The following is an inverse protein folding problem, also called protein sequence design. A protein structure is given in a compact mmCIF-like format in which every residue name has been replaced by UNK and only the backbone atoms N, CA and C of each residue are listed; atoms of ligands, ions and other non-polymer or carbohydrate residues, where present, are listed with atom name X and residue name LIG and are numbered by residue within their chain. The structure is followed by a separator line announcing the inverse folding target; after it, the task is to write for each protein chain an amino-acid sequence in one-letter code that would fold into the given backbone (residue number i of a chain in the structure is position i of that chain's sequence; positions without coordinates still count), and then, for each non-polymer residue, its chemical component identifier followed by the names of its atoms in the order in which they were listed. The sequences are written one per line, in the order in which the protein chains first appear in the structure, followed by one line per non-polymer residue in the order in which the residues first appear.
data_IF_366401669751
#
_entry.id   IF_366401669751
#
_cell.length_a   1.000
_cell.length_b   1.000
_cell.length_c   1.000
_cell.angle_alpha   90.00
_cell.angle_beta   90.00
_cell.angle_gamma   90.00
#
_symmetry.space_group_name_H-M   'P 1'
#
loop_
_entity.id
_entity.type
_entity.pdbx_description
1 polymer ?
#
# COMPACT_ATOMS: atom_id res chain seq x y z
N UNK A 1 -11.23 41.55 -0.49
CA UNK A 1 -9.30 41.22 -1.46
C UNK A 1 -8.72 40.98 -0.45
N UNK A 2 -8.78 40.20 0.06
CA UNK A 2 -7.45 39.25 1.48
C UNK A 2 -6.35 38.97 0.94
N UNK A 3 -5.47 39.86 1.37
CA UNK A 3 -3.54 39.58 0.80
C UNK A 3 -3.28 37.97 2.14
N UNK A 4 -3.47 36.87 1.77
CA UNK A 4 -2.57 35.79 2.35
C UNK A 4 -0.84 36.15 2.34
N UNK A 5 -0.47 36.54 3.77
CA UNK A 5 1.34 36.30 3.54
C UNK A 5 1.72 35.27 4.13
N UNK A 6 2.19 34.75 3.30
CA UNK A 6 2.98 33.25 3.71
C UNK A 6 4.05 33.58 5.02
N UNK A 7 4.28 32.48 5.81
CA UNK A 7 5.21 32.40 6.57
C UNK A 7 6.50 32.54 5.53
N UNK A 8 7.46 33.01 6.38
CA UNK A 8 9.31 32.58 6.15
C UNK A 8 9.41 31.81 6.50
N UNK A 9 10.51 30.72 5.71
CA UNK A 9 11.88 29.95 6.72
C UNK A 9 12.85 30.49 7.74
N UNK A 10 12.79 31.03 8.30
CA UNK A 10 13.32 31.29 9.61
C UNK A 10 14.01 30.69 10.28
N UNK A 11 13.14 29.32 10.70
CA UNK A 11 13.26 28.12 11.45
C UNK A 11 14.43 27.52 11.61
N UNK A 12 14.93 27.35 10.10
CA UNK A 12 15.99 26.22 9.69
C UNK A 12 17.69 27.19 10.00
N UNK A 13 17.59 28.36 10.26
CA UNK A 13 18.58 29.08 9.98
C UNK A 13 18.84 29.31 11.49
N UNK A 14 17.55 29.17 12.33
CA UNK A 14 17.72 29.11 13.89
C UNK A 14 18.70 27.64 14.54
N UNK A 15 18.37 26.97 13.73
CA UNK A 15 18.74 25.91 14.63
C UNK A 15 20.10 25.11 14.25
N UNK A 16 20.80 25.58 13.26
CA UNK A 16 22.08 25.48 12.26
C UNK A 16 22.92 26.37 13.11
N UNK A 17 22.39 27.68 13.39
CA UNK A 17 23.24 28.88 14.40
C UNK A 17 23.00 28.55 16.02
N UNK A 18 21.52 28.09 16.79
CA UNK A 18 22.00 27.10 17.70
C UNK A 18 22.79 25.67 17.87
N UNK A 19 23.48 25.24 16.53
CA UNK A 19 24.72 23.95 16.79
C UNK A 19 25.81 24.81 17.31
N UNK A 20 26.14 26.21 16.81
CA UNK A 20 26.87 26.78 16.59
C UNK A 20 27.08 27.61 17.86
N UNK A 21 26.59 27.77 19.08
CA UNK A 21 26.32 28.22 20.27
C UNK A 21 26.48 27.59 21.10
N UNK A 22 25.72 26.43 21.55
CA UNK A 22 25.81 25.34 22.39
C UNK A 22 26.99 24.61 23.05
N UNK A 23 28.24 24.67 22.25
CA UNK A 23 29.21 23.81 22.42
C UNK A 23 30.64 24.84 22.32
N UNK A 24 30.57 26.15 22.58
CA UNK A 24 31.41 26.89 22.85
C UNK A 24 31.95 27.01 24.10
N UNK A 25 31.51 25.92 25.13
CA UNK A 25 32.46 25.94 26.21
C UNK A 25 32.99 24.70 26.78
N UNK A 26 33.98 24.51 26.03
CA UNK A 26 35.67 23.37 26.03
C UNK A 26 36.17 23.59 25.15
N UNK A 27 37.32 24.58 24.63
CA UNK A 27 38.06 23.97 24.24
C UNK A 27 39.09 23.15 24.72
N UNK A 28 38.52 21.63 24.03
CA UNK A 28 39.86 21.17 23.95
C UNK A 28 39.70 19.52 23.83
N UNK A 29 38.87 19.42 23.08
CA UNK A 29 37.92 18.08 22.43
C UNK A 29 38.50 17.87 20.52
N UNK A 30 39.45 16.85 20.94
CA UNK A 30 39.85 16.36 19.59
C UNK A 30 38.73 16.43 18.74
N UNK A 31 39.22 16.12 16.96
CA UNK A 31 38.49 15.45 16.12
C UNK A 31 37.65 13.74 16.52
N UNK A 32 39.09 13.40 17.02
CA UNK A 32 39.18 11.96 17.66
C UNK A 32 38.06 12.05 18.83
N UNK A 33 38.13 13.23 19.67
CA UNK A 33 36.85 12.78 21.04
C UNK A 33 35.74 12.66 20.77
N UNK A 34 35.21 13.76 19.26
CA UNK A 34 34.29 14.11 19.17
C UNK A 34 33.61 12.01 18.18
N UNK A 35 34.60 11.31 17.19
CA UNK A 35 34.42 10.70 16.63
C UNK A 35 34.20 9.40 18.05
N UNK A 36 34.90 9.57 18.73
CA UNK A 36 34.63 8.11 19.69
C UNK A 36 33.38 8.91 20.45
N UNK A 37 33.11 9.74 21.00
CA UNK A 37 31.31 10.18 21.64
C UNK A 37 30.50 9.34 20.32
N UNK A 38 30.75 9.93 19.29
CA UNK A 38 29.80 9.39 18.18
C UNK A 38 29.57 8.10 18.11
N UNK A 39 30.67 7.34 17.95
CA UNK A 39 31.00 5.13 18.37
C UNK A 39 30.37 5.16 19.62
N UNK A 40 30.52 5.60 20.51
CA UNK A 40 30.54 5.07 21.96
C UNK A 40 28.97 5.43 22.35
N UNK A 41 27.99 6.24 21.87
CA UNK A 41 26.57 6.57 21.69
C UNK A 41 25.87 5.90 20.59
N UNK A 42 26.70 5.66 19.83
CA UNK A 42 26.35 4.10 18.63
C UNK A 42 26.46 2.90 19.54
N UNK A 43 27.43 2.49 20.87
CA UNK A 43 27.12 1.35 21.13
C UNK A 43 26.39 0.80 22.20
N UNK A 44 26.15 2.61 22.75
CA UNK A 44 24.75 2.20 23.99
C UNK A 44 23.47 2.30 23.67
N UNK A 45 22.97 1.66 22.21
CA UNK A 45 21.92 1.54 22.11
C UNK A 45 21.28 0.60 21.47
N UNK A 46 21.32 -0.53 22.10
CA UNK A 46 21.47 -2.04 22.12
C UNK A 46 20.56 -2.77 23.09
N UNK A 47 19.55 -1.97 23.21
CA UNK A 47 18.21 -2.87 23.66
C UNK A 47 17.07 -1.98 24.35
N UNK A 48 16.64 -0.99 23.74
CA UNK A 48 15.48 -0.56 23.67
C UNK A 48 14.66 -1.44 22.01
N UNK A 49 14.24 -2.24 22.82
CA UNK A 49 13.55 -2.87 21.77
C UNK A 49 12.90 -2.18 20.67
N UNK A 50 13.44 -1.29 20.08
CA UNK A 50 13.07 0.08 18.94
C UNK A 50 11.42 -0.79 18.53
N UNK A 51 10.22 -0.35 18.87
CA UNK A 51 9.09 -1.10 17.64
C UNK A 51 9.56 -0.87 16.31
N UNK A 52 9.62 -1.56 15.98
CA UNK A 52 10.16 -2.10 14.44
C UNK A 52 8.73 -1.97 13.75
N UNK A 53 9.23 -0.33 12.70
CA UNK A 53 7.93 -0.10 12.31
C UNK A 53 7.95 -0.81 11.34
N UNK A 54 6.59 -1.53 11.41
CA UNK A 54 6.17 -2.56 10.80
C UNK A 54 5.24 -1.88 9.11
N UNK A 55 5.98 -2.39 8.41
CA UNK A 55 5.13 -2.71 6.46
C UNK A 55 4.06 -3.23 6.31
N UNK A 56 3.38 -3.59 5.47
CA UNK A 56 2.34 -4.42 4.88
C UNK A 56 2.90 -4.71 3.61
N UNK A 57 2.77 -6.15 3.83
CA UNK A 57 3.34 -6.77 2.60
C UNK A 57 1.78 -6.87 1.75
N UNK A 58 1.44 -6.93 0.60
CA UNK A 58 0.12 -7.06 -0.05
C UNK A 58 0.10 -9.02 -1.28
N UNK A 59 -0.94 -9.46 -0.96
CA UNK A 59 -0.64 -10.73 -1.69
C UNK A 59 -1.96 -10.80 -2.22
N UNK A 60 -2.42 -11.29 -3.69
CA UNK A 60 -3.25 -11.53 -4.10
C UNK A 60 -4.29 -13.16 -3.88
N UNK A 61 -5.79 -13.07 -3.32
CA UNK A 61 -6.59 -14.15 -3.11
C UNK A 61 -7.09 -14.44 -4.61
N UNK A 62 -7.32 -15.86 -4.94
CA UNK A 62 -7.43 -16.14 -5.80
C UNK A 62 -8.96 -17.04 -5.26
N UNK A 63 -10.06 -16.48 -4.73
CA UNK A 63 -10.96 -17.20 -4.26
C UNK A 63 -12.39 -17.73 -5.32
N UNK A 64 -12.92 -18.92 -4.68
CA UNK A 64 -13.74 -19.59 -5.77
C UNK A 64 -14.72 -18.82 -5.89
N UNK A 65 -15.66 -19.33 -6.46
CA UNK A 65 -16.98 -18.34 -6.05
C UNK A 65 -18.26 -18.49 -5.11
N UNK A 66 -17.68 -19.57 -4.54
CA UNK A 66 -18.17 -19.89 -3.03
C UNK A 66 -17.30 -18.92 -1.72
N UNK A 67 -16.32 -18.72 -2.13
CA UNK A 67 -15.13 -17.75 -1.06
C UNK A 67 -15.32 -16.72 -1.42
N UNK A 68 -15.79 -16.33 -2.30
CA UNK A 68 -16.03 -14.83 -2.69
C UNK A 68 -17.47 -14.60 -1.72
N UNK A 69 -18.14 -15.73 -1.81
CA UNK A 69 -19.27 -15.18 -0.79
C UNK A 69 -19.41 -15.01 0.18
N UNK A 70 -18.42 -16.18 0.46
CA UNK A 70 -18.29 -15.75 2.42
C UNK A 70 -17.51 -14.60 2.96
N UNK A 71 -16.47 -14.34 1.82
CA UNK A 71 -15.34 -13.09 1.99
C UNK A 71 -16.06 -11.44 2.09
N UNK A 72 -17.48 -11.90 1.14
CA UNK A 72 -18.30 -10.63 1.05
C UNK A 72 -19.12 -10.48 2.51
N UNK A 73 -19.36 -11.53 2.95
CA UNK A 73 -20.37 -11.71 4.37
C UNK A 73 -19.40 -11.42 5.30
N UNK A 74 -18.01 -11.72 4.89
CA UNK A 74 -17.66 -11.43 6.09
C UNK A 74 -17.03 -9.65 6.59
N UNK A 75 -17.47 -9.13 5.04
CA UNK A 75 -17.04 -7.79 4.61
C UNK A 75 -18.28 -6.93 5.46
N UNK A 76 -19.33 -7.86 5.68
CA UNK A 76 -20.89 -6.96 5.64
C UNK A 76 -20.80 -7.23 7.23
N UNK A 77 -20.37 -8.47 7.59
CA UNK A 77 -20.91 -8.16 9.47
C UNK A 77 -19.26 -7.36 9.98
N UNK A 78 -18.57 -7.27 9.27
CA UNK A 78 -17.31 -6.34 9.90
C UNK A 78 -17.89 -5.04 9.69
N UNK A 79 -18.54 -4.36 8.47
CA UNK A 79 -18.45 -3.31 8.39
C UNK A 79 -20.23 -2.54 9.58
N UNK A 80 -21.01 -4.13 9.27
CA UNK A 80 -22.14 -3.90 10.19
C UNK A 80 -21.92 -3.52 11.40
N UNK A 81 -20.86 -4.34 12.07
CA UNK A 81 -20.53 -4.34 13.39
C UNK A 81 -20.01 -2.75 13.44
N UNK A 82 -19.17 -2.32 12.92
CA UNK A 82 -18.65 -1.20 13.04
C UNK A 82 -19.93 -0.10 13.37
N UNK A 83 -20.64 0.14 12.19
CA UNK A 83 -21.78 0.83 11.95
C UNK A 83 -22.12 0.61 13.38
N UNK A 84 -22.94 -0.64 13.63
CA UNK A 84 -23.34 -1.12 15.16
C UNK A 84 -23.13 0.04 16.24
N UNK A 85 -21.73 -0.02 16.30
CA UNK A 85 -20.64 0.26 17.90
C UNK A 85 -21.07 1.88 17.28
N UNK A 86 -20.80 2.64 16.51
CA UNK A 86 -20.53 3.82 15.93
C UNK A 86 -22.21 4.21 16.41
N UNK A 87 -23.36 4.17 15.64
CA UNK A 87 -24.59 3.96 16.09
C UNK A 87 -25.04 3.89 18.12
N UNK A 88 -24.25 2.93 18.39
CA UNK A 88 -24.74 2.48 19.78
C UNK A 88 -23.59 4.18 20.85
N UNK A 89 -22.30 4.58 20.03
CA UNK A 89 -22.22 5.89 20.56
C UNK A 89 -22.58 7.03 20.35
N UNK A 90 -22.74 7.20 19.41
CA UNK A 90 -23.61 8.78 19.36
C UNK A 90 -24.81 8.44 19.42
N UNK A 91 -25.62 7.66 19.10
CA UNK A 91 -27.50 8.01 19.59
C UNK A 91 -27.76 7.77 20.78
N UNK A 92 -27.08 6.48 21.43
CA UNK A 92 -27.30 5.89 22.38
C UNK A 92 -26.17 5.92 23.56
N UNK A 93 -25.54 7.24 23.02
CA UNK A 93 -24.85 7.82 24.52
C UNK A 93 -23.56 6.63 25.06
N UNK A 94 -23.73 5.59 24.38
CA UNK A 94 -22.60 4.37 24.99
C UNK A 94 -21.09 4.99 24.80
N UNK A 95 -20.09 4.65 26.42
CA UNK A 95 -18.92 4.67 26.57
C UNK A 95 -18.53 3.98 25.11
N UNK A 96 -17.30 4.24 24.62
CA UNK A 96 -16.91 3.53 23.98
C UNK A 96 -15.47 2.33 24.05
N UNK A 97 -16.41 2.07 24.83
CA UNK A 97 -15.02 1.19 26.15
C UNK A 97 -15.66 -0.45 24.63
N UNK A 98 -14.40 -1.66 24.55
CA UNK A 98 -14.60 -2.60 23.90
C UNK A 98 -15.37 -3.25 24.65
N UNK A 99 -15.13 -3.41 25.99
CA UNK A 99 -16.07 -4.70 26.81
C UNK A 99 -17.67 -4.07 26.65
N UNK A 100 -17.79 -2.88 27.14
CA UNK A 100 -19.36 -2.51 27.17
C UNK A 100 -19.49 -2.90 25.39
N UNK A 101 -19.19 -2.28 24.33
CA UNK A 101 -19.49 -3.13 23.12
C UNK A 101 -19.86 -4.08 22.66
N UNK A 102 -18.51 -5.13 23.07
CA UNK A 102 -18.49 -6.53 22.99
C UNK A 102 -19.18 -7.12 23.54
N UNK A 103 -20.23 -6.77 24.86
CA UNK A 103 -21.51 -7.44 25.52
C UNK A 103 -22.66 -6.98 24.24
N UNK A 104 -22.83 -6.12 23.51
CA UNK A 104 -23.90 -5.90 22.55
C UNK A 104 -23.55 -6.38 21.60
N UNK A 105 -22.84 -5.80 20.77
CA UNK A 105 -22.63 -6.27 19.31
C UNK A 105 -21.54 -7.32 18.71
N UNK A 106 -21.34 -7.98 20.07
CA UNK A 106 -20.81 -9.52 19.67
C UNK A 106 -21.17 -10.74 20.13
N UNK A 107 -23.10 -10.49 20.29
CA UNK A 107 -23.22 -11.94 21.10
C UNK A 107 -23.74 -11.94 19.51
N UNK A 108 -24.13 -13.51 19.41
CA UNK A 108 -24.93 -14.48 18.50
C UNK A 108 -25.90 -14.98 18.30
N UNK A 109 -26.43 -14.80 19.39
CA UNK A 109 -28.45 -14.90 19.29
C UNK A 109 -28.67 -13.58 19.78
N UNK A 110 -30.12 -13.29 19.21
CA UNK A 110 -30.61 -12.17 18.76
C UNK A 110 -31.34 -11.85 20.56
N UNK A 111 -31.48 -12.93 21.01
CA UNK A 111 -32.48 -12.84 22.06
C UNK A 111 -31.63 -12.11 23.16
N UNK A 112 -30.04 -12.38 23.27
CA UNK A 112 -29.39 -11.73 24.37
C UNK A 112 -28.90 -10.65 24.10
N UNK A 113 -29.82 -9.65 23.38
CA UNK A 113 -29.31 -8.00 22.95
C UNK A 113 -30.55 -7.70 23.56
N UNK A 114 -30.61 -6.81 24.28
CA UNK A 114 -31.69 -5.79 24.76
C UNK A 114 -32.09 -5.08 23.53
N UNK A 115 -33.77 -5.17 23.76
CA UNK A 115 -33.88 -4.52 22.41
C UNK A 115 -34.07 -2.87 22.13
N UNK A 116 -33.46 -2.03 23.27
CA UNK A 116 -33.15 -0.98 23.33
C UNK A 116 -31.99 -0.15 22.23
N UNK A 117 -30.93 -1.62 22.09
CA UNK A 117 -30.09 -1.60 21.41
C UNK A 117 -30.09 -2.45 20.06
N UNK A 118 -31.06 -2.77 19.86
CA UNK A 118 -31.33 -3.48 18.39
C UNK A 118 -31.10 -2.59 17.26
N UNK A 119 -31.09 -2.88 15.83
CA UNK A 119 -31.29 -2.07 14.88
C UNK A 119 -32.81 -2.74 13.98
N UNK A 120 -33.15 -2.52 13.27
CA UNK A 120 -33.82 -3.20 13.12
C UNK A 120 -33.80 -4.25 11.65
N UNK A 121 -34.34 -5.12 11.49
CA UNK A 121 -34.22 -6.05 10.24
C UNK A 121 -32.75 -7.13 10.73
N UNK A 122 -32.37 -6.80 11.87
CA UNK A 122 -30.55 -7.08 12.30
C UNK A 122 -30.69 -8.62 12.30
N UNK A 123 -31.55 -9.82 12.26
CA UNK A 123 -31.93 -10.84 11.95
C UNK A 123 -30.28 -11.79 11.99
N UNK A 124 -30.41 -11.35 10.31
CA UNK A 124 -29.42 -11.87 9.51
C UNK A 124 -27.64 -12.04 10.67
N UNK A 125 -27.28 -10.89 11.19
CA UNK A 125 -26.18 -10.59 11.84
C UNK A 125 -25.45 -12.02 13.07
N UNK A 126 -27.19 -12.35 13.26
CA UNK A 126 -26.98 -13.34 14.59
C UNK A 126 -26.23 -14.56 14.28
N UNK A 127 -25.56 -14.75 12.96
CA UNK A 127 -24.81 -15.89 12.83
C UNK A 127 -23.53 -16.13 13.67
N UNK A 128 -23.89 -17.56 14.28
CA UNK A 128 -22.73 -17.61 15.12
C UNK A 128 -21.17 -17.99 14.71
N UNK A 129 -20.91 -18.63 13.03
CA UNK A 129 -20.07 -18.47 12.46
C UNK A 129 -18.60 -17.18 12.22
N UNK A 130 -19.45 -16.28 12.67
CA UNK A 130 -18.60 -14.91 12.27
C UNK A 130 -18.08 -14.13 13.82
N UNK A 131 -18.58 -15.16 15.02
CA UNK A 131 -17.97 -14.38 16.29
C UNK A 131 -16.74 -13.43 16.53
N UNK A 132 -15.72 -14.46 15.15
CA UNK A 132 -14.41 -13.65 15.86
C UNK A 132 -14.37 -12.55 14.35
N UNK A 133 -15.33 -12.37 13.33
CA UNK A 133 -14.88 -11.22 12.81
C UNK A 133 -15.84 -9.91 13.79
N UNK A 134 -16.84 -10.38 13.86
CA UNK A 134 -17.25 -9.03 15.58
C UNK A 134 -16.80 -8.66 15.95
N UNK A 135 -15.78 -9.25 17.06
CA UNK A 135 -14.74 -9.45 17.66
C UNK A 135 -13.66 -8.24 17.16
N UNK A 136 -13.28 -8.49 16.06
CA UNK A 136 -12.11 -7.81 15.65
C UNK A 136 -12.46 -6.97 15.25
N UNK A 137 -14.04 -6.49 14.30
CA UNK A 137 -14.49 -5.29 14.10
C UNK A 137 -14.46 -3.87 15.20
N UNK A 138 -15.24 -4.73 16.23
CA UNK A 138 -15.32 -3.76 17.13
C UNK A 138 -14.21 -3.49 17.92
N UNK A 139 -13.29 -4.30 18.40
CA UNK A 139 -11.65 -4.11 18.33
C UNK A 139 -11.33 -2.87 17.84
N UNK A 140 -11.38 -3.04 16.53
CA UNK A 140 -10.67 -2.16 15.30
C UNK A 140 -11.47 -0.70 15.32
N UNK A 141 -13.39 -0.86 15.57
CA UNK A 141 -14.05 0.72 16.27
C UNK A 141 -13.51 1.24 16.96
N UNK A 142 -13.04 0.69 18.44
CA UNK A 142 -12.22 1.24 19.32
C UNK A 142 -11.21 1.73 19.40
N UNK A 143 -10.11 0.99 18.84
CA UNK A 143 -9.05 1.86 18.46
C UNK A 143 -8.95 2.93 17.45
N UNK A 144 -9.89 2.83 16.28
CA UNK A 144 -9.94 4.14 15.44
C UNK A 144 -10.92 5.38 16.27
N UNK A 145 -11.68 5.05 17.09
CA UNK A 145 -11.99 6.10 17.87
C UNK A 145 -11.03 6.89 18.94
N UNK A 146 -10.57 5.88 19.50
CA UNK A 146 -9.27 6.40 20.32
C UNK A 146 -8.11 7.10 19.61
N UNK A 147 -7.76 6.87 18.41
CA UNK A 147 -7.12 7.42 17.73
C UNK A 147 -7.71 8.63 17.21
N UNK A 148 -8.66 8.60 16.30
CA UNK A 148 -9.63 9.91 15.91
C UNK A 148 -9.21 11.08 17.29
N UNK A 149 -9.64 10.78 18.37
CA UNK A 149 -9.69 11.32 19.87
C UNK A 149 -8.33 11.96 19.53
N UNK A 150 -6.95 11.46 19.96
CA UNK A 150 -5.89 11.57 20.15
C UNK A 150 -5.31 13.02 18.59
N UNK A 151 -5.62 12.29 18.01
CA UNK A 151 -4.85 13.16 16.31
C UNK A 151 -6.27 14.31 16.41
N UNK A 152 -7.04 14.56 16.97
CA UNK A 152 -8.52 15.52 16.74
C UNK A 152 -8.90 15.76 15.39
N UNK A 153 -9.01 14.04 14.80
CA UNK A 153 -9.20 13.57 13.13
C UNK A 153 -10.81 13.27 13.44
N UNK A 154 -11.92 13.31 12.51
CA UNK A 154 -12.80 12.84 12.21
C UNK A 154 -12.85 11.35 12.21
N UNK A 155 -13.79 11.12 13.07
CA UNK A 155 -13.93 9.76 12.83
C UNK A 155 -14.82 8.95 11.62
N UNK A 156 -14.37 7.75 11.22
CA UNK A 156 -14.67 7.44 9.61
C UNK A 156 -15.95 7.51 10.05
N UNK A 157 -16.64 7.36 8.52
CA UNK A 157 -17.93 7.90 8.14
C UNK A 157 -18.22 6.05 8.37
N UNK A 158 -19.85 6.11 8.42
CA UNK A 158 -20.61 4.18 8.09
C UNK A 158 -20.04 3.71 7.23
N UNK A 159 -19.48 2.71 7.25
CA UNK A 159 -19.17 1.96 6.11
C UNK A 159 -20.19 1.25 5.53
N UNK A 160 -20.36 1.05 4.15
CA UNK A 160 -21.90 0.63 3.14
C UNK A 160 -21.64 -1.27 3.45
N UNK A 161 -23.21 -1.42 3.95
CA UNK A 161 -23.43 -2.80 4.29
C UNK A 161 -24.00 -3.34 2.98
N UNK A 162 -24.64 -2.89 2.12
CA UNK A 162 -25.00 -3.23 1.40
C UNK A 162 -23.76 -3.06 0.13
N UNK A 163 -24.51 -3.82 -0.85
CA UNK A 163 -23.23 -3.72 -1.76
C UNK A 163 -21.72 -3.28 -2.08
N UNK A 164 -21.10 -4.29 -1.33
CA UNK A 164 -20.09 -3.74 -0.69
C UNK A 164 -18.69 -3.65 -2.07
N UNK A 165 -18.97 -2.84 -2.62
CA UNK A 165 -17.99 -2.64 -3.70
C UNK A 165 -16.34 -3.07 -3.17
N UNK A 166 -16.08 -2.35 -2.21
CA UNK A 166 -14.82 -2.35 -1.93
C UNK A 166 -15.00 -2.31 -0.40
N UNK A 167 -13.50 -2.87 0.54
CA UNK A 167 -13.66 -2.69 1.90
C UNK A 167 -12.60 -3.70 2.84
N UNK A 168 -12.43 -3.67 3.99
CA UNK A 168 -11.30 -4.52 4.82
C UNK A 168 -11.85 -5.09 5.77
N UNK A 169 -11.61 -5.95 6.07
CA UNK A 169 -11.48 -6.47 7.80
C UNK A 169 -10.91 -7.59 7.79
N UNK A 170 -10.49 -7.78 9.54
CA UNK A 170 -8.93 -7.82 10.14
C UNK A 170 -9.47 -9.67 10.68
N UNK A 171 -8.60 -10.14 10.08
CA UNK A 171 -8.53 -11.37 10.85
C UNK A 171 -7.16 -12.16 11.93
N UNK A 172 -7.48 -12.62 12.90
CA UNK A 172 -6.73 -12.83 13.87
C UNK A 172 -5.64 -13.71 13.39
N UNK A 173 -4.26 -13.53 14.01
CA UNK A 173 -3.62 -14.37 13.50
C UNK A 173 -3.05 -16.17 13.70
N UNK A 174 -4.16 -16.09 14.67
CA UNK A 174 -4.47 -17.40 15.10
C UNK A 174 -5.14 -18.69 14.59
N UNK A 175 -6.14 -17.45 13.56
CA UNK A 175 -7.57 -18.02 12.70
C UNK A 175 -6.93 -18.26 10.88
N UNK A 176 -5.69 -18.18 11.23
CA UNK A 176 -4.67 -17.97 9.53
C UNK A 176 -3.30 -18.86 10.15
N UNK A 177 -3.20 -20.05 9.23
CA UNK A 177 -1.87 -20.86 9.18
C UNK A 177 -1.71 -21.54 7.97
N UNK A 178 -0.66 -21.88 8.01
CA UNK A 178 0.14 -22.56 6.51
C UNK A 178 -0.57 -23.71 6.67
N UNK A 179 -0.96 -24.59 5.42
CA UNK A 179 -1.50 -26.15 5.69
C UNK A 179 -0.22 -26.90 5.77
N UNK A 180 -0.73 -27.77 6.71
CA UNK A 180 -0.02 -28.74 7.16
C UNK A 180 -0.25 -30.20 6.33
N UNK A 181 1.30 -31.03 6.55
CA UNK A 181 0.58 -32.49 5.88
C UNK A 181 -0.70 -33.21 6.37
N UNK A 182 -1.35 -32.63 7.32
CA UNK A 182 -2.36 -33.52 8.05
C UNK A 182 -3.79 -32.61 7.40
N UNK A 183 -3.63 -31.63 7.03
CA UNK A 183 -5.01 -30.97 6.14
C UNK A 183 -5.02 -30.98 4.96
N UNK A 184 -4.18 -31.70 4.29
CA UNK A 184 -4.31 -31.96 2.87
C UNK A 184 -4.56 -33.66 2.30
N UNK A 185 -5.44 -33.97 2.37
CA UNK A 185 -6.23 -35.70 2.18
C UNK A 185 -5.98 -36.06 0.66
N UNK A 186 -5.02 -35.23 0.04
CA UNK A 186 -4.44 -35.21 -1.59
C UNK A 186 -3.12 -35.54 -1.40
N UNK A 187 -1.98 -35.88 -1.50
CA UNK A 187 -0.55 -36.24 -1.44
C UNK A 187 -0.26 -34.53 -2.73
N UNK A 188 -1.10 -33.58 -2.64
CA UNK A 188 -0.48 -32.65 -3.68
C UNK A 188 -0.10 -31.28 -3.17
N UNK A 189 1.65 -31.66 -3.29
CA UNK A 189 2.24 -30.94 -2.79
C UNK A 189 2.20 -29.32 -3.17
N UNK A 190 1.39 -29.22 -4.58
CA UNK A 190 1.27 -28.23 -5.05
C UNK A 190 0.03 -26.99 -3.90
N UNK A 191 -0.52 -27.39 -3.60
CA UNK A 191 -1.69 -26.86 -2.20
C UNK A 191 -0.33 -26.53 -1.05
N UNK A 192 -0.22 -27.37 -0.37
CA UNK A 192 0.79 -26.72 0.46
C UNK A 192 1.90 -25.34 0.28
N UNK A 193 2.32 -25.50 -1.42
CA UNK A 193 2.59 -23.95 -1.45
C UNK A 193 2.35 -23.01 -1.77
N UNK A 194 0.76 -23.13 -1.86
CA UNK A 194 0.36 -22.12 -2.36
C UNK A 194 -1.10 -21.57 -1.94
N UNK A 195 -1.45 -22.35 -0.78
CA UNK A 195 -2.84 -21.85 -0.04
C UNK A 195 -2.64 -21.82 1.80
N UNK A 196 -3.70 -21.14 2.19
CA UNK A 196 -3.42 -21.02 3.28
C UNK A 196 -5.11 -21.37 4.41
N UNK A 197 -5.11 -21.51 5.33
CA UNK A 197 -6.20 -22.06 5.55
C UNK A 197 -6.56 -21.07 6.89
N UNK A 198 -7.79 -20.61 6.63
CA UNK A 198 -8.36 -19.33 7.16
C UNK A 198 -9.68 -19.81 7.68
N UNK A 199 -10.05 -19.81 8.84
CA UNK A 199 -11.77 -20.03 9.25
C UNK A 199 -12.18 -21.31 8.74
N UNK A 200 -11.88 -21.90 8.77
CA UNK A 200 -11.90 -23.25 7.31
C UNK A 200 -13.44 -23.63 7.43
N UNK A 201 -14.08 -23.84 8.76
CA UNK A 201 -15.43 -24.08 9.58
C UNK A 201 -16.97 -22.84 8.62
N UNK A 202 -16.11 -21.79 7.85
CA UNK A 202 -16.80 -20.45 7.66
C UNK A 202 -17.13 -21.19 5.84
N UNK A 203 -15.87 -21.92 5.57
CA UNK A 203 -16.31 -21.91 3.72
C UNK A 203 -17.14 -23.17 3.23
N UNK A 204 -16.51 -24.52 3.55
CA UNK A 204 -16.72 -25.65 3.50
C UNK A 204 -16.66 -26.64 4.07
N UNK A 205 -17.56 -27.47 3.65
CA UNK A 205 -17.15 -28.94 4.82
C UNK A 205 -15.80 -29.50 4.06
N UNK A 206 -15.43 -30.80 5.00
CA UNK A 206 -13.66 -31.06 4.94
C UNK A 206 -13.86 -31.68 3.75
N UNK A 207 -14.82 -32.28 2.87
CA UNK A 207 -14.34 -32.81 1.70
C UNK A 207 -13.70 -32.27 0.59
N UNK A 208 -13.75 -31.00 0.53
CA UNK A 208 -13.59 -30.15 -0.85
C UNK A 208 -12.15 -29.22 -0.29
N UNK A 209 -11.29 -29.66 -0.58
CA UNK A 209 -10.05 -28.55 0.00
C UNK A 209 -9.56 -27.58 -0.58
N UNK A 210 -10.09 -27.88 -2.02
CA UNK A 210 -10.13 -26.10 -2.85
C UNK A 210 -11.28 -24.85 -2.34
N UNK A 211 -12.39 -25.47 -1.78
CA UNK A 211 -13.27 -24.44 -1.22
C UNK A 211 -12.87 -24.02 -0.02
N UNK A 212 -12.65 -25.20 0.93
CA UNK A 212 -11.81 -24.81 2.43
C UNK A 212 -10.60 -23.95 2.75
N UNK A 213 -9.75 -24.10 1.71
CA UNK A 213 -8.93 -22.96 1.65
C UNK A 213 -8.05 -21.93 1.01
N UNK A 214 -7.91 -21.12 0.89
CA UNK A 214 -7.36 -20.07 0.24
C UNK A 214 -6.31 -20.12 -0.75
N UNK A 215 -6.59 -19.86 -2.09
CA UNK A 215 -5.25 -20.03 -2.76
C UNK A 215 -4.73 -18.25 -2.52
N UNK A 216 -3.64 -18.23 -2.82
CA UNK A 216 -2.56 -17.04 -2.84
C UNK A 216 -2.22 -16.95 -4.49
N UNK A 217 -1.90 -15.95 -4.50
CA UNK A 217 -1.15 -15.35 -6.44
C UNK A 217 0.36 -15.80 -6.32
N UNK A 218 1.02 -15.85 -4.99
CA UNK A 218 2.39 -15.79 -4.48
C UNK A 218 2.58 -17.60 -3.80
N UNK A 219 3.50 -17.96 -3.64
CA UNK A 219 4.09 -19.17 -2.74
C UNK A 219 4.24 -18.76 -1.62
N UNK A 220 4.22 -19.82 -0.75
CA UNK A 220 4.26 -19.65 0.57
C UNK A 220 5.44 -19.28 0.75
N UNK A 221 6.40 -19.78 0.58
CA UNK A 221 8.03 -19.41 0.17
C UNK A 221 8.28 -17.67 0.09
N UNK A 222 7.32 -17.36 -0.51
CA UNK A 222 7.59 -15.64 -1.02
C UNK A 222 7.09 -14.75 0.04
N UNK A 223 6.20 -15.11 0.88
CA UNK A 223 5.63 -14.60 1.88
C UNK A 223 6.08 -14.21 2.88
N UNK A 224 5.80 -12.87 3.75
CA UNK A 224 6.18 -12.89 5.11
C UNK A 224 5.88 -13.64 6.20
N UNK A 225 6.56 -14.65 6.98
CA UNK A 225 5.47 -14.82 8.21
C UNK A 225 4.57 -14.20 8.76
N UNK A 226 3.64 -15.15 9.41
CA UNK A 226 2.21 -13.89 9.68
C UNK A 226 2.39 -14.72 11.33
N UNK A 227 3.01 -13.68 11.97
CA UNK A 227 3.02 -13.46 13.26
C UNK A 227 2.40 -12.11 13.80
N UNK A 228 1.19 -11.64 12.93
CA UNK A 228 0.47 -10.45 13.37
C UNK A 228 -1.12 -10.81 13.13
N UNK A 229 -1.92 -10.05 13.51
CA UNK A 229 -3.28 -10.02 12.72
C UNK A 229 -3.17 -9.19 11.47
N UNK A 230 -3.91 -9.68 10.32
CA UNK A 230 -3.70 -9.38 8.65
C UNK A 230 -4.94 -8.84 8.40
N UNK A 231 -4.79 -7.97 7.25
CA UNK A 231 -6.27 -7.71 6.47
C UNK A 231 -6.99 -8.19 5.86
N UNK A 232 -7.80 -8.39 5.17
CA UNK A 232 -8.11 -8.57 3.73
C UNK A 232 -8.75 -7.92 3.32
N UNK A 233 -8.52 -7.42 2.35
CA UNK A 233 -9.38 -6.31 1.21
C UNK A 233 -10.01 -6.40 0.38
N UNK A 234 -11.10 -5.99 0.20
CA UNK A 234 -11.59 -5.85 -1.21
C UNK A 234 -11.38 -4.83 -2.05
N UNK A 235 -10.32 -4.37 -3.22
CA UNK A 235 -10.48 -3.77 -4.20
C UNK A 235 -11.74 -3.33 -5.42
N UNK A 236 -11.62 -1.93 -5.58
CA UNK A 236 -12.97 -1.81 -6.67
C UNK A 236 -12.79 -2.64 -7.91
N UNK A 237 -11.87 -3.28 -8.17
CA UNK A 237 -11.89 -3.92 -9.33
C UNK A 237 -12.82 -5.20 -8.97
N UNK A 238 -12.62 -5.67 -7.49
CA UNK A 238 -13.55 -7.16 -7.01
C UNK A 238 -12.57 -7.98 -6.65
N UNK A 239 -11.02 -7.69 -6.71
CA UNK A 239 -10.12 -8.98 -6.30
C UNK A 239 -9.92 -8.67 -4.56
N UNK A 240 -9.67 -9.35 -4.39
CA UNK A 240 -9.20 -9.93 -2.97
C UNK A 240 -7.34 -9.69 -2.72
N UNK A 241 -7.20 -9.10 -1.74
CA UNK A 241 -5.57 -9.01 -1.32
C UNK A 241 -5.62 -9.04 0.28
N UNK A 242 -4.43 -10.38 0.56
CA UNK A 242 -3.81 -10.21 1.94
C UNK A 242 -2.92 -9.78 2.28
N UNK A 243 -3.21 -8.30 3.36
CA UNK A 243 -2.05 -7.51 3.72
C UNK A 243 -1.17 -8.09 4.87
N UNK A 244 -0.29 -8.43 5.02
CA UNK A 244 0.31 -9.09 5.87
C UNK A 244 1.28 -7.93 6.72
N UNK A 245 1.13 -7.58 8.05
CA UNK A 245 2.20 -6.75 8.86
C UNK A 245 3.43 -7.79 8.61
N UNK A 246 4.35 -7.24 8.03
CA UNK A 246 5.88 -7.48 8.18
C UNK A 246 7.09 -6.16 7.97
N UNK A 247 7.96 -7.23 8.67
CA UNK A 247 9.56 -6.12 8.48
C UNK A 247 9.76 -5.68 6.95
N UNK A 248 9.99 -4.30 6.76
CA UNK A 248 10.31 -3.61 5.94
C UNK A 248 11.23 -4.60 5.01
N UNK A 249 11.97 -5.15 5.05
CA UNK A 249 12.66 -6.26 4.68
C UNK A 249 11.85 -6.78 3.44
N UNK A 250 10.85 -7.34 3.76
CA UNK A 250 9.91 -7.67 2.99
C UNK A 250 9.16 -7.32 1.69
N UNK A 251 9.10 -5.75 1.87
CA UNK A 251 8.46 -4.96 0.73
C UNK A 251 9.60 -4.08 0.07
N UNK A 252 10.76 -3.66 0.65
CA UNK A 252 11.79 -3.34 0.01
C UNK A 252 12.65 -3.94 -0.64
N UNK A 253 13.10 -3.62 -1.74
CA UNK A 253 14.14 -3.75 -2.76
C UNK A 253 15.50 -3.99 -2.14
N UNK A 254 16.53 -4.76 -1.64
CA UNK A 254 18.15 -4.67 -1.29
C UNK A 254 18.38 -3.64 -2.08
N UNK A 255 18.64 -2.46 -1.70
CA UNK A 255 19.85 -1.80 -2.66
C UNK A 255 21.04 -1.73 -2.52
N UNK A 256 21.33 -2.62 -1.37
CA UNK A 256 23.18 -2.62 -0.69
C UNK A 256 23.82 -3.42 -1.54
N UNK A 257 22.81 -4.20 -2.71
CA UNK A 257 24.05 -4.78 -3.72
C UNK A 257 23.63 -4.29 -5.38
N UNK A 258 23.03 -3.13 -5.30
CA UNK A 258 23.03 -2.56 -7.04
C UNK A 258 24.41 -1.24 -6.91
N UNK A 259 25.26 -2.04 -7.63
CA UNK A 259 26.40 -1.01 -7.73
C UNK A 259 25.68 -0.01 -8.11
N UNK A 260 25.84 1.35 -7.50
CA UNK A 260 24.84 2.61 -7.45
C UNK A 260 26.02 3.30 -8.18
N UNK A 261 26.49 3.10 -9.97
CA UNK A 261 26.89 4.18 -10.94
C UNK A 261 26.41 5.61 -10.70
N UNK A 262 27.10 6.48 -10.00
CA UNK A 262 26.43 7.60 -9.96
C UNK A 262 25.74 8.26 -8.49
N UNK A 263 25.30 8.55 -7.84
CA UNK A 263 24.13 8.81 -7.25
C UNK A 263 23.72 10.31 -7.19
N UNK A 264 23.26 11.36 -8.39
CA UNK A 264 22.82 12.13 -8.01
C UNK A 264 21.79 12.51 -7.23
N UNK A 265 21.54 13.78 -6.44
CA UNK A 265 20.47 14.08 -5.79
C UNK A 265 19.64 15.76 -6.49
N UNK A 266 18.62 15.34 -7.31
CA UNK A 266 18.50 16.52 -7.49
C UNK A 266 17.32 16.76 -6.42
N UNK A 267 17.76 18.19 -5.72
CA UNK A 267 17.09 19.04 -5.15
C UNK A 267 15.80 19.92 -5.79
N UNK A 268 15.00 19.69 -6.13
CA UNK A 268 13.86 21.48 -6.34
C UNK A 268 12.97 21.26 -5.12
N UNK A 269 13.31 22.79 -5.09
CA UNK A 269 12.44 23.90 -3.89
C UNK A 269 11.35 24.14 -4.25
N UNK A 270 10.67 23.63 -5.13
CA UNK A 270 9.55 23.79 -5.78
C UNK A 270 9.10 25.69 -6.08
N UNK A 271 9.34 25.86 -7.10
CA UNK A 271 9.19 27.21 -7.61
C UNK A 271 10.40 27.86 -9.07
N UNK A 272 11.17 26.79 -8.95
CA UNK A 272 12.08 27.44 -10.22
C UNK A 272 12.32 26.38 -11.30
N UNK A 273 13.01 27.01 -12.16
CA UNK A 273 12.94 26.25 -13.75
C UNK A 273 13.61 25.87 -14.09
N UNK A 274 14.78 25.65 -12.89
CA UNK A 274 15.61 24.16 -13.05
C UNK A 274 16.29 24.04 -11.65
N UNK A 275 16.46 22.31 -12.01
CA UNK A 275 16.51 21.38 -10.40
C UNK A 275 17.80 22.16 -10.03
N UNK A 276 18.37 21.78 -8.57
CA UNK A 276 19.66 22.30 -8.12
C UNK A 276 19.76 20.84 -8.03
N UNK A 277 21.00 20.66 -8.57
CA UNK A 277 21.71 18.89 -8.05
C UNK A 277 22.48 18.77 -7.95
N UNK A 278 22.79 18.17 -6.34
CA UNK A 278 24.01 17.64 -5.43
C UNK A 278 24.53 16.24 -6.06
N UNK A 279 25.57 15.80 -6.04
CA UNK A 279 26.69 14.81 -6.31
C UNK A 279 27.24 14.52 -5.44
N UNK A 280 26.94 13.68 -4.26
CA UNK A 280 27.90 13.80 -3.40
C UNK A 280 29.37 12.84 -3.80
N UNK A 281 29.74 12.53 -4.74
CA UNK A 281 30.95 11.73 -5.09
C UNK A 281 31.67 12.97 -4.91
N UNK A 282 31.42 13.53 -6.19
CA UNK A 282 32.53 14.73 -6.79
C UNK A 282 32.15 16.60 -5.68
N UNK A 283 31.25 15.77 -4.36
CA UNK A 283 30.72 17.03 -3.72
C UNK A 283 30.19 17.99 -4.41
N UNK A 284 30.19 18.12 -5.41
CA UNK A 284 29.45 19.19 -6.13
C UNK A 284 27.92 19.55 -6.40
N UNK A 285 27.87 20.82 -6.60
CA UNK A 285 26.67 21.18 -6.68
C UNK A 285 26.48 21.79 -8.32
N UNK A 286 25.30 21.19 -9.19
CA UNK A 286 25.36 21.64 -10.51
C UNK A 286 23.88 21.98 -10.73
N UNK A 287 23.34 23.19 -11.59
CA UNK A 287 22.22 23.26 -12.07
C UNK A 287 22.01 22.18 -13.39
N UNK A 288 20.38 21.50 -13.47
CA UNK A 288 19.91 21.08 -14.55
C UNK A 288 19.10 22.34 -14.89
N UNK A 289 18.20 22.10 -16.54
CA UNK A 289 17.63 22.57 -16.84
C UNK A 289 17.64 24.33 -16.96
N UNK A 290 18.52 24.54 -16.64
CA UNK A 290 19.54 26.16 -17.13
C UNK A 290 19.55 26.32 -18.69
N UNK A 291 19.32 27.55 -19.45
CA UNK A 291 19.12 28.05 -21.01
C UNK A 291 19.68 26.72 -21.54
N UNK A 292 21.12 26.53 -21.38
CA UNK A 292 22.10 25.72 -21.95
C UNK A 292 21.46 24.22 -22.25
N UNK A 293 21.15 23.87 -21.31
CA UNK A 293 19.93 22.50 -20.89
C UNK A 293 19.24 22.49 -22.13
N UNK A 294 18.34 23.63 -21.71
CA UNK A 294 17.08 24.09 -22.99
C UNK A 294 17.28 23.57 -24.67
N UNK A 295 18.52 24.07 -24.93
CA UNK A 295 19.09 24.23 -26.03
C UNK A 295 19.67 22.22 -26.02
N UNK A 296 20.62 22.28 -25.31
CA UNK A 296 20.45 20.50 -25.69
C UNK A 296 19.11 19.38 -25.58
N UNK A 297 18.21 19.80 -25.01
CA UNK A 297 17.18 19.33 -25.36
C UNK A 297 16.37 19.42 -26.39
N UNK A 298 16.05 20.71 -27.12
CA UNK A 298 15.79 20.91 -28.14
C UNK A 298 16.59 20.74 -29.64
N UNK A 299 18.05 20.42 -29.70
CA UNK A 299 19.34 19.77 -30.54
C UNK A 299 18.33 18.36 -30.52
N UNK A 300 18.13 17.60 -29.38
CA UNK A 300 17.68 16.44 -29.35
C UNK A 300 16.39 16.30 -30.32
N UNK A 301 15.09 16.91 -30.04
CA UNK A 301 14.07 17.21 -30.82
C UNK A 301 14.54 17.67 -32.26
N UNK A 302 15.17 18.32 -32.90
CA UNK A 302 15.52 18.85 -33.86
C UNK A 302 16.04 17.98 -34.77
N UNK A 303 17.19 16.73 -33.93
CA UNK A 303 17.27 15.65 -34.78
C UNK A 303 16.31 14.89 -34.88
N UNK A 304 15.44 14.54 -34.34
CA UNK A 304 14.33 13.31 -34.40
C UNK A 304 13.33 13.84 -35.51
N UNK A 305 13.07 15.19 -35.66
CA UNK A 305 11.91 15.94 -36.36
C UNK A 305 12.99 16.09 -37.85
N UNK A 306 14.42 16.09 -37.95
CA UNK A 306 15.25 15.67 -39.23
C UNK A 306 14.99 14.71 -39.59
N UNK A 307 15.11 13.80 -38.94
CA UNK A 307 14.94 12.01 -39.38
C UNK A 307 13.49 11.70 -39.50
N UNK A 308 12.50 11.98 -38.80
CA UNK A 308 11.34 12.14 -39.26
C UNK A 308 10.83 12.13 -40.89
N UNK A 309 11.13 13.86 -40.88
CA UNK A 309 11.37 14.69 -42.24
C UNK A 309 11.86 13.35 -43.81
N UNK A 310 13.45 12.79 -42.73
CA UNK A 310 14.22 12.74 -44.18
C UNK A 310 13.41 11.04 -44.21
N UNK A 311 12.49 10.50 -43.32
CA UNK A 311 11.56 9.19 -43.52
C UNK A 311 10.62 9.80 -44.84
N UNK A 312 10.25 10.76 -43.66
CA UNK A 312 8.82 11.10 -45.34
C UNK A 312 8.94 11.99 -46.23
N UNK A 313 9.98 12.51 -46.58
CA UNK A 313 10.76 12.79 -48.26
C UNK A 313 11.26 11.70 -48.66
N UNK A 314 11.38 10.59 -48.48
CA UNK A 314 12.05 9.01 -49.06
C UNK A 314 10.32 8.24 -49.15
N UNK A 315 9.97 8.30 -48.30
CA UNK A 315 7.98 7.58 -48.59
C UNK A 315 7.69 8.22 -49.83
N UNK A 316 7.78 9.95 -49.84
CA UNK A 316 7.10 10.74 -51.17
C UNK A 316 7.74 10.39 -52.11
N UNK A 317 9.22 10.47 -52.78
CA UNK A 317 10.05 9.82 -53.56
C UNK A 317 10.10 8.57 -53.98
N UNK A 318 9.41 7.42 -52.83
CA UNK A 318 9.21 6.31 -53.50
C UNK A 318 7.87 6.14 -54.04
N UNK A 319 7.04 6.62 -53.55
CA UNK A 319 5.43 6.67 -54.13
C UNK A 319 5.59 7.43 -55.56
N UNK A 320 5.70 8.20 -55.72
CA UNK A 320 6.29 8.98 -56.97
C UNK A 320 6.77 8.30 -58.04
N UNK A 321 8.03 7.74 -57.62
CA UNK A 321 8.81 6.71 -58.56
C UNK A 321 8.07 5.11 -59.04
N UNK A 322 7.16 5.01 -58.16
CA UNK A 322 6.39 3.83 -57.86
C UNK A 322 5.36 4.44 -58.91
N UNK A 323 4.28 5.21 -59.37
CA UNK A 323 3.57 5.65 -59.82
C UNK A 323 3.84 5.67 -61.66
N UNK A 324 4.94 6.64 -61.46
CA UNK A 324 6.02 6.76 -62.34
C UNK A 324 6.00 5.39 -63.66
N UNK A 325 6.97 4.77 -62.62
CA UNK A 325 6.79 2.96 -62.93
C UNK A 325 5.59 2.10 -63.79
N UNK A 326 4.28 2.33 -62.85
CA UNK A 326 3.24 2.01 -63.44
C UNK A 326 2.44 2.64 -64.25
N UNK A 327 2.87 3.96 -64.68
CA UNK A 327 2.49 4.81 -65.51
C UNK A 327 3.37 3.79 -66.87
N UNK A 328 4.43 4.07 -66.97
CA UNK A 328 5.43 3.51 -67.90
C UNK A 328 5.07 2.23 -68.24
N UNK A 329 4.60 1.22 -67.39
CA UNK A 329 4.02 -0.23 -67.40
C UNK A 329 3.10 -0.15 -68.60
N UNK A 330 2.21 0.60 -67.95
CA UNK A 330 0.78 0.85 -69.00
C UNK A 330 0.81 1.28 -70.33
N UNK A 331 1.48 2.13 -70.30
CA UNK A 331 2.14 2.93 -71.57
C UNK A 331 2.22 1.64 -72.91
N UNK A 332 3.48 0.29 -72.11
CA UNK A 332 4.17 -0.08 -72.51
C UNK A 332 3.03 -1.18 -73.79
N UNK A 333 2.16 -1.88 -72.57
CA UNK A 333 1.20 -2.67 -72.83
C UNK A 333 -0.47 -2.43 -73.80
N UNK A 334 -0.19 -0.83 -73.95
CA UNK A 334 -0.90 -0.47 -75.27
C UNK A 334 -0.45 -0.85 -76.71
N UNK A 335 1.30 -0.57 -77.01
CA UNK A 335 1.71 -0.15 -77.95
C UNK A 335 2.11 -1.71 -78.54
N UNK A 336 1.48 -2.90 -77.70
CA UNK A 336 1.97 -4.33 -78.23
C UNK A 336 1.04 -4.96 -79.06
N UNK A 337 -0.21 -4.72 -78.89
CA UNK A 337 -1.64 -4.76 -79.21
C UNK A 337 -1.92 -4.13 -80.59
#
# INVERSE_FOLDING_TARGET
MGCCKRPQTQSMWYWWQSIRRKDLVNHDKTACDVMELLQSASHKKQNTQSDKFLTSFSVGIRPTKHQKRVLNEMLRVSNYTYNWCLWLVNEKGLKPLQFTLQKIVCKTNAGDVDPQYRIENDEWFFNNKMSTIKLTSCKNFCTSYKSAKSLKSKLKRPMSVSNIVQGSFCVQKVLLRHLSGKDVFTNNANMQNQYICMMPDNFEKRSNPKERFLKLAKRITKIPPIDHDVKIVKRANGTFVLNIPCDPTYTRRNTSNDTIEKRVCGIDPGGRTFATVYDPIDCSVFQVGIEEDKQYVMSKLHNKINHAHKHLTKAQTNSNNKQHRNELYHCRKYTLS
#
